data_IF_516091369981
#
_entry.id   IF_516091369981
#
_cell.length_a   1.000
_cell.length_b   1.000
_cell.length_c   1.000
_cell.angle_alpha   90.00
_cell.angle_beta   90.00
_cell.angle_gamma   90.00
#
_symmetry.space_group_name_H-M   'P 1'
#
loop_
_entity.id
_entity.type
_entity.pdbx_description
1 polymer ?
#
# COMPACT_ATOMS: atom_id res chain seq x y z
N UNK A 1 -2.96 -26.41 -50.73
CA UNK A 1 -2.14 -25.18 -50.41
C UNK A 1 -3.14 -24.78 -49.15
N UNK A 2 -2.17 -24.84 -47.89
CA UNK A 2 -3.04 -24.53 -46.73
C UNK A 2 -2.25 -22.89 -46.13
N UNK A 3 -3.50 -22.63 -45.47
CA UNK A 3 -3.41 -21.53 -44.62
C UNK A 3 -3.40 -20.36 -44.28
N UNK A 4 -3.08 -19.30 -44.37
CA UNK A 4 -2.77 -17.94 -43.39
C UNK A 4 -3.95 -17.60 -42.65
N UNK A 5 -3.83 -17.35 -41.17
CA UNK A 5 -5.02 -17.08 -40.16
C UNK A 5 -5.01 -15.54 -40.18
N UNK A 6 -6.26 -15.31 -39.47
CA UNK A 6 -6.74 -13.62 -39.41
C UNK A 6 -6.10 -13.36 -37.73
N UNK A 7 -5.17 -12.13 -37.97
CA UNK A 7 -5.11 -11.69 -36.44
C UNK A 7 -4.32 -10.40 -37.56
N UNK A 8 -4.93 -9.64 -37.30
CA UNK A 8 -4.61 -7.98 -37.38
C UNK A 8 -6.31 -7.07 -36.92
N UNK A 9 -6.29 -6.94 -35.51
CA UNK A 9 -7.34 -5.99 -35.18
C UNK A 9 -6.46 -5.60 -33.75
N UNK A 10 -5.70 -4.58 -34.16
CA UNK A 10 -5.34 -3.96 -32.58
C UNK A 10 -4.04 -3.05 -32.87
N UNK A 11 -4.31 -2.14 -33.77
CA UNK A 11 -3.30 -1.36 -33.83
C UNK A 11 -3.74 0.13 -34.25
N UNK A 12 -4.97 0.72 -33.28
CA UNK A 12 -5.63 1.68 -33.80
C UNK A 12 -5.79 3.00 -32.31
N UNK A 13 -4.41 3.16 -31.69
CA UNK A 13 -4.98 4.12 -30.96
C UNK A 13 -2.90 4.90 -30.58
N UNK A 14 -2.72 5.22 -31.73
CA UNK A 14 -1.15 5.84 -31.78
C UNK A 14 -0.80 6.53 -32.91
N UNK A 15 -1.85 7.74 -33.44
CA UNK A 15 -1.82 8.23 -34.63
C UNK A 15 -2.18 10.04 -34.15
N UNK A 16 -1.60 10.24 -33.49
CA UNK A 16 -1.95 12.06 -33.32
C UNK A 16 -0.45 12.39 -32.37
N UNK A 17 0.83 11.99 -32.69
CA UNK A 17 1.80 12.79 -32.04
C UNK A 17 3.17 13.17 -33.60
N UNK A 18 2.27 12.88 -34.61
CA UNK A 18 3.40 12.53 -35.88
C UNK A 18 4.32 14.01 -36.27
N UNK A 19 3.83 15.34 -35.50
CA UNK A 19 4.40 16.61 -36.30
C UNK A 19 5.58 17.51 -35.73
N UNK A 20 5.45 16.82 -34.35
CA UNK A 20 6.61 17.70 -33.80
C UNK A 20 7.64 17.35 -33.35
N UNK A 21 9.20 17.37 -33.56
CA UNK A 21 10.17 17.05 -33.33
C UNK A 21 9.99 16.36 -31.83
N UNK A 22 11.08 14.90 -31.55
CA UNK A 22 10.85 14.84 -30.44
C UNK A 22 11.88 16.04 -29.47
N UNK A 23 11.00 16.30 -28.04
CA UNK A 23 11.89 16.36 -26.66
C UNK A 23 12.87 16.13 -26.02
N UNK A 24 13.78 17.08 -26.26
CA UNK A 24 15.44 16.74 -26.08
C UNK A 24 15.62 17.41 -24.56
N UNK A 25 16.58 17.20 -23.50
CA UNK A 25 17.14 17.61 -22.50
C UNK A 25 15.95 18.10 -21.42
N UNK A 26 16.46 19.00 -20.59
CA UNK A 26 15.60 19.45 -19.62
C UNK A 26 13.79 18.85 -20.06
N UNK A 27 13.26 19.90 -21.08
CA UNK A 27 12.29 19.69 -21.92
C UNK A 27 11.53 18.43 -21.92
N UNK A 28 12.15 17.40 -22.22
CA UNK A 28 11.94 16.59 -21.79
C UNK A 28 11.49 15.96 -20.73
N UNK A 29 12.43 16.25 -19.56
CA UNK A 29 12.09 15.73 -18.35
C UNK A 29 10.41 16.71 -18.06
N UNK A 30 10.69 17.50 -17.94
CA UNK A 30 9.66 18.39 -17.54
C UNK A 30 8.00 17.18 -18.12
N UNK A 31 8.14 17.21 -19.67
CA UNK A 31 6.81 16.76 -20.15
C UNK A 31 7.00 15.32 -19.19
N UNK A 32 8.11 14.58 -19.49
CA UNK A 32 7.64 13.16 -18.55
C UNK A 32 7.27 13.37 -17.16
N UNK A 33 7.45 14.24 -16.59
CA UNK A 33 7.05 14.79 -14.80
C UNK A 33 5.69 14.93 -14.45
N UNK A 34 5.04 15.74 -16.29
CA UNK A 34 3.83 15.97 -16.27
C UNK A 34 3.08 14.84 -16.46
N UNK A 35 3.23 14.12 -17.62
CA UNK A 35 3.12 12.98 -17.53
C UNK A 35 2.73 11.53 -16.82
N UNK A 36 3.68 11.70 -16.05
CA UNK A 36 3.75 10.80 -14.50
C UNK A 36 2.42 11.66 -13.49
N UNK A 37 2.08 13.13 -13.33
CA UNK A 37 1.45 13.66 -12.42
C UNK A 37 0.19 13.25 -13.78
N UNK A 38 -0.16 13.22 -14.82
CA UNK A 38 -1.24 12.97 -15.25
C UNK A 38 -2.06 11.15 -15.16
N UNK A 39 -0.67 10.30 -14.53
CA UNK A 39 -0.92 8.75 -14.40
C UNK A 39 -0.51 7.97 -15.72
N UNK A 40 0.09 8.87 -16.02
CA UNK A 40 0.63 8.11 -17.73
C UNK A 40 2.39 7.39 -17.72
N UNK A 41 2.68 7.08 -16.71
CA UNK A 41 4.28 6.81 -17.02
C UNK A 41 4.36 5.57 -18.08
N UNK A 42 4.11 5.31 -18.95
CA UNK A 42 4.21 4.61 -20.27
C UNK A 42 4.64 5.61 -21.24
N UNK A 43 3.75 6.79 -20.88
CA UNK A 43 3.84 7.51 -22.27
C UNK A 43 5.15 8.50 -21.75
N UNK A 44 5.55 8.64 -20.22
CA UNK A 44 6.50 9.50 -19.74
C UNK A 44 7.91 8.92 -19.93
N UNK A 45 7.72 7.24 -20.01
CA UNK A 45 8.99 6.36 -20.29
C UNK A 45 9.13 6.56 -21.96
N UNK A 46 8.59 6.44 -22.64
CA UNK A 46 8.50 6.69 -24.10
C UNK A 46 9.22 8.07 -24.49
N UNK A 47 8.63 9.29 -24.01
CA UNK A 47 9.57 10.56 -23.92
C UNK A 47 10.80 10.62 -23.58
N UNK A 48 11.29 10.23 -21.79
CA UNK A 48 12.65 9.77 -21.88
C UNK A 48 13.79 9.06 -22.79
N UNK A 49 12.88 8.00 -23.26
CA UNK A 49 13.61 7.22 -23.82
C UNK A 49 13.98 7.78 -25.30
N UNK A 50 12.92 8.69 -25.76
CA UNK A 50 13.54 9.37 -27.18
C UNK A 50 14.76 10.53 -26.94
N UNK A 51 14.36 10.94 -25.93
CA UNK A 51 15.82 12.62 -25.15
C UNK A 51 16.64 12.01 -24.66
N UNK A 52 16.95 10.42 -24.60
CA UNK A 52 18.47 10.09 -24.15
C UNK A 52 19.75 10.14 -24.49
N UNK A 53 20.45 10.51 -24.09
CA UNK A 53 21.79 11.27 -24.44
C UNK A 53 21.59 12.80 -24.89
N UNK A 54 20.86 13.48 -24.73
CA UNK A 54 20.42 14.86 -25.39
C UNK A 54 20.89 15.72 -24.38
N UNK A 55 20.98 15.19 -22.49
CA UNK A 55 20.76 15.61 -21.49
C UNK A 55 22.76 16.53 -21.59
N UNK A 56 22.81 17.83 -21.06
CA UNK A 56 23.91 18.02 -20.71
C UNK A 56 24.65 17.51 -20.07
N UNK A 57 25.84 16.80 -19.74
CA UNK A 57 26.68 16.08 -18.98
C UNK A 57 26.50 16.11 -17.27
N UNK A 58 26.42 17.48 -17.05
CA UNK A 58 25.91 18.09 -15.38
C UNK A 58 24.35 18.00 -15.34
N UNK A 59 23.35 17.64 -16.24
CA UNK A 59 22.34 17.97 -15.74
C UNK A 59 21.54 16.00 -15.89
N UNK A 60 22.43 15.32 -16.93
CA UNK A 60 22.35 13.77 -16.64
C UNK A 60 21.43 13.14 -15.53
N UNK A 61 21.83 13.18 -14.53
CA UNK A 61 21.64 13.26 -13.15
C UNK A 61 19.42 13.11 -13.16
N UNK A 62 19.22 14.19 -13.73
CA UNK A 62 17.21 14.19 -13.96
C UNK A 62 16.78 13.64 -14.75
N UNK A 63 17.35 12.92 -15.85
CA UNK A 63 17.49 12.03 -16.72
C UNK A 63 17.14 10.71 -15.96
N UNK A 64 18.09 10.43 -15.51
CA UNK A 64 17.97 9.28 -14.50
C UNK A 64 16.89 8.82 -13.80
N UNK A 65 16.80 9.89 -12.77
CA UNK A 65 16.05 10.19 -11.41
C UNK A 65 14.17 10.30 -12.41
N UNK A 66 14.64 11.11 -13.45
CA UNK A 66 12.97 10.79 -13.66
C UNK A 66 12.49 9.37 -14.28
N UNK A 67 13.30 8.85 -14.96
CA UNK A 67 12.83 7.75 -15.48
C UNK A 67 13.37 6.25 -14.48
N UNK A 68 13.69 6.64 -13.33
CA UNK A 68 13.64 5.93 -12.17
C UNK A 68 12.47 5.95 -11.32
N UNK A 69 11.64 7.63 -11.25
CA UNK A 69 10.50 7.52 -11.05
C UNK A 69 8.99 6.65 -11.94
N UNK A 70 9.32 6.94 -13.18
CA UNK A 70 8.31 6.44 -14.43
C UNK A 70 8.43 4.62 -14.22
N UNK A 71 9.52 4.24 -13.71
CA UNK A 71 9.58 3.00 -13.84
C UNK A 71 9.04 2.40 -12.39
N UNK A 72 8.85 3.53 -10.99
CA UNK A 72 8.25 3.08 -9.43
C UNK A 72 6.85 3.00 -9.79
N UNK A 73 6.31 4.02 -11.01
CA UNK A 73 4.92 4.14 -10.83
C UNK A 73 4.17 3.22 -11.54
N UNK A 74 4.93 2.47 -12.33
CA UNK A 74 4.74 1.21 -12.98
C UNK A 74 5.16 -0.19 -12.07
N UNK A 75 5.84 0.17 -10.79
CA UNK A 75 6.19 -0.84 -10.24
C UNK A 75 7.37 -1.75 -10.60
N UNK A 76 7.81 -1.04 -11.30
CA UNK A 76 9.21 -1.81 -12.03
C UNK A 76 10.62 -1.36 -11.00
N UNK A 77 10.60 -1.89 -10.32
CA UNK A 77 11.20 -1.70 -8.68
C UNK A 77 12.56 -1.91 -8.85
N UNK A 78 13.11 -2.66 -9.32
CA UNK A 78 14.69 -2.94 -9.85
C UNK A 78 15.05 -2.03 -11.16
N UNK A 79 14.79 -1.57 -11.77
CA UNK A 79 14.55 -0.40 -13.11
C UNK A 79 14.90 1.11 -12.17
N UNK A 80 13.91 1.33 -11.49
CA UNK A 80 13.30 2.20 -10.48
C UNK A 80 14.65 2.62 -9.39
N UNK A 81 15.32 1.81 -9.02
CA UNK A 81 16.34 1.75 -7.94
C UNK A 81 17.51 1.83 -9.09
N UNK A 82 17.93 0.92 -10.01
CA UNK A 82 18.52 1.42 -10.40
C UNK A 82 18.98 3.07 -11.24
N UNK A 83 17.71 3.32 -11.63
CA UNK A 83 17.53 4.78 -11.90
C UNK A 83 18.19 5.89 -10.96
N UNK A 84 17.61 5.69 -9.96
CA UNK A 84 17.47 6.67 -8.48
C UNK A 84 19.07 6.45 -8.30
N UNK A 85 19.70 5.63 -8.03
CA UNK A 85 21.47 4.81 -7.59
C UNK A 85 22.11 5.75 -8.53
N UNK A 86 22.05 5.90 -9.94
CA UNK A 86 22.78 6.55 -10.84
C UNK A 86 22.57 7.83 -11.00
N UNK A 87 21.10 8.51 -10.43
CA UNK A 87 21.00 9.92 -10.40
C UNK A 87 21.75 10.45 -9.21
N UNK A 88 21.95 9.88 -7.82
CA UNK A 88 22.58 9.90 -6.60
C UNK A 88 24.22 9.58 -6.91
N UNK A 89 24.75 9.14 -7.95
CA UNK A 89 25.92 8.53 -8.56
C UNK A 89 26.63 10.21 -8.86
N UNK A 90 25.61 10.44 -10.04
CA UNK A 90 26.05 11.76 -10.84
C UNK A 90 25.68 12.74 -10.08
N UNK A 91 24.74 12.91 -9.06
CA UNK A 91 24.82 14.46 -8.31
C UNK A 91 23.97 13.85 -6.84
N UNK A 92 25.65 13.89 -5.86
CA UNK A 92 25.37 13.90 -4.25
C UNK A 92 24.28 14.57 -3.88
N UNK A 93 23.88 15.57 -4.24
CA UNK A 93 22.75 16.37 -3.11
C UNK A 93 20.86 16.52 -3.91
N UNK A 94 21.26 15.51 -5.27
CA UNK A 94 19.77 15.40 -5.57
C UNK A 94 18.73 15.21 -4.93
N UNK A 95 17.70 15.16 -5.22
CA UNK A 95 15.99 15.17 -4.51
C UNK A 95 15.79 13.61 -4.66
N UNK A 96 16.25 12.55 -5.66
CA UNK A 96 15.93 11.75 -6.19
C UNK A 96 17.06 10.53 -4.98
N UNK A 97 17.78 11.50 -4.06
CA UNK A 97 18.08 10.45 -2.95
C UNK A 97 16.80 9.79 -1.82
N UNK A 98 16.06 10.65 -1.66
CA UNK A 98 15.10 10.30 -0.52
C UNK A 98 14.49 8.98 -1.28
N UNK A 99 13.57 9.20 -2.19
CA UNK A 99 13.37 8.32 -3.31
C UNK A 99 14.13 6.65 -3.57
N UNK A 100 15.59 7.17 -3.66
CA UNK A 100 16.45 6.08 -3.32
C UNK A 100 16.16 5.08 -2.10
N UNK A 101 15.95 5.95 -0.81
CA UNK A 101 16.72 5.73 0.23
C UNK A 101 15.27 4.64 0.52
N UNK A 102 13.78 5.27 0.39
CA UNK A 102 12.57 5.22 0.48
C UNK A 102 12.35 3.66 -0.09
N UNK A 103 13.35 3.52 -1.49
CA UNK A 103 12.90 1.87 -2.22
C UNK A 103 13.84 0.42 -1.42
N UNK A 104 14.94 1.22 -0.94
CA UNK A 104 15.76 0.55 -0.43
C UNK A 104 15.21 0.33 1.07
N UNK A 105 14.28 1.14 1.83
CA UNK A 105 13.78 1.22 2.51
C UNK A 105 12.73 -0.43 2.25
N UNK A 106 11.74 -0.20 1.37
CA UNK A 106 11.05 -1.13 0.94
C UNK A 106 11.40 -2.36 0.71
N UNK A 107 12.55 -2.49 -0.07
CA UNK A 107 13.45 -3.72 0.12
C UNK A 107 13.60 -4.47 1.06
N UNK A 108 13.46 -3.98 2.26
CA UNK A 108 14.28 -4.46 3.81
C UNK A 108 15.65 -4.05 3.81
N UNK A 109 16.02 -3.25 3.11
CA UNK A 109 17.71 -3.35 3.00
C UNK A 109 17.36 -1.58 3.65
N UNK A 110 17.64 -1.70 5.44
CA UNK A 110 17.60 -0.71 6.29
C UNK A 110 18.78 -0.23 6.32
N UNK A 111 20.06 -0.68 6.22
CA UNK A 111 21.13 -0.34 6.75
C UNK A 111 21.92 0.75 5.73
N UNK A 112 21.09 0.03 4.27
CA UNK A 112 21.60 0.52 2.58
C UNK A 112 21.07 2.11 2.83
N UNK A 113 19.69 1.98 3.23
CA UNK A 113 18.63 3.20 3.19
C UNK A 113 19.19 3.93 3.84
N UNK A 114 19.76 3.71 5.44
CA UNK A 114 20.18 4.87 6.44
C UNK A 114 21.59 5.31 5.82
N UNK A 115 22.52 4.29 5.37
CA UNK A 115 24.08 5.22 4.55
C UNK A 115 23.90 5.86 3.76
N UNK A 116 22.14 5.49 2.85
CA UNK A 116 22.27 6.46 1.76
C UNK A 116 21.75 8.13 2.34
N UNK A 117 21.06 8.33 2.97
CA UNK A 117 20.84 9.24 3.82
C UNK A 117 21.45 9.98 4.80
N UNK A 118 22.47 9.36 5.21
CA UNK A 118 23.93 9.94 5.72
C UNK A 118 24.60 10.68 4.32
N UNK A 119 24.47 11.02 3.31
CA UNK A 119 25.08 11.38 2.49
C UNK A 119 24.07 12.97 2.20
N UNK A 120 24.99 14.23 1.55
CA UNK A 120 23.78 15.47 1.43
C UNK A 120 23.15 14.88 0.99
N UNK A 121 21.68 16.04 1.84
CA UNK A 121 20.34 15.69 1.18
C UNK A 121 19.98 17.53 0.95
N UNK A 122 19.47 17.48 -0.13
CA UNK A 122 19.00 18.38 -0.59
C UNK A 122 17.79 19.35 0.75
N UNK A 123 18.29 20.52 0.81
CA UNK A 123 17.15 21.05 2.06
C UNK A 123 15.61 20.75 2.29
N UNK A 124 15.48 20.92 0.80
CA UNK A 124 13.30 20.98 0.95
C UNK A 124 13.19 19.34 0.93
N UNK A 125 14.22 18.49 0.65
CA UNK A 125 13.79 17.23 1.09
C UNK A 125 14.72 16.77 2.67
N UNK A 126 15.07 18.07 3.30
CA UNK A 126 15.44 17.15 4.98
C UNK A 126 14.95 16.76 5.89
N UNK A 127 12.98 17.48 5.92
CA UNK A 127 12.03 16.78 6.80
C UNK A 127 11.65 15.43 6.50
N UNK A 128 11.80 15.25 5.11
CA UNK A 128 10.89 13.85 4.57
C UNK A 128 12.66 12.57 4.60
N UNK A 129 13.40 12.99 4.48
CA UNK A 129 14.71 12.05 4.83
C UNK A 129 14.59 12.30 6.61
N UNK A 130 14.36 12.76 7.17
CA UNK A 130 14.28 12.41 8.76
C UNK A 130 13.61 12.08 9.01
N UNK A 131 11.85 11.51 8.24
CA UNK A 131 11.29 11.32 8.91
C UNK A 131 11.42 9.82 8.47
N UNK A 132 11.80 9.46 7.28
CA UNK A 132 12.19 8.17 6.44
C UNK A 132 13.14 7.40 7.44
N UNK A 133 13.85 8.27 8.17
CA UNK A 133 15.23 7.63 9.39
C UNK A 133 14.29 7.08 10.76
N UNK A 134 13.62 7.94 11.01
CA UNK A 134 12.58 7.82 11.58
C UNK A 134 11.75 6.21 12.11
N UNK A 135 11.42 5.78 10.61
CA UNK A 135 10.43 4.96 10.54
C UNK A 135 11.19 3.83 10.27
N UNK A 136 12.01 3.99 9.56
CA UNK A 136 13.28 3.06 9.24
C UNK A 136 13.79 2.40 10.75
N UNK A 137 13.98 3.44 11.89
CA UNK A 137 14.57 3.18 13.05
C UNK A 137 13.86 2.26 14.28
N UNK A 138 12.44 2.97 13.57
CA UNK A 138 11.80 2.29 14.46
C UNK A 138 11.14 2.98 15.83
N UNK A 139 10.64 2.45 16.76
CA UNK A 139 9.71 3.27 17.90
C UNK A 139 10.68 2.89 19.30
N UNK A 140 11.02 1.92 18.86
CA UNK A 140 11.77 1.18 19.98
C UNK A 140 13.23 1.59 20.12
N UNK A 141 13.84 1.39 19.60
CA UNK A 141 15.24 1.63 19.37
C UNK A 141 16.31 2.70 20.06
N UNK A 142 15.63 4.17 20.80
CA UNK A 142 15.99 5.00 21.38
C UNK A 142 15.59 4.14 22.62
N UNK A 143 15.16 3.64 23.46
CA UNK A 143 14.92 3.00 25.04
C UNK A 143 15.48 1.80 24.58
N UNK A 144 15.07 0.59 23.76
CA UNK A 144 15.92 -0.34 23.95
C UNK A 144 16.83 -0.87 22.86
N UNK A 145 18.27 -0.31 22.52
CA UNK A 145 18.82 -0.31 21.52
C UNK A 145 19.24 -1.84 21.26
N UNK A 146 19.53 -2.65 22.27
CA UNK A 146 19.68 -4.21 21.92
C UNK A 146 18.56 -5.09 21.98
N UNK A 147 17.33 -4.93 22.86
CA UNK A 147 15.92 -5.64 23.16
C UNK A 147 15.20 -5.46 21.50
N UNK A 148 15.01 -4.03 21.33
CA UNK A 148 14.52 -3.98 20.36
C UNK A 148 14.46 -4.94 19.03
N UNK A 149 15.13 -5.78 18.84
CA UNK A 149 15.55 -6.88 17.93
C UNK A 149 14.05 -7.88 18.25
N UNK A 150 13.81 -8.30 19.64
CA UNK A 150 12.64 -8.90 20.19
C UNK A 150 11.58 -8.47 20.04
N UNK A 151 11.31 -7.29 19.06
CA UNK A 151 9.64 -6.98 19.07
C UNK A 151 9.86 -6.69 17.39
N UNK A 152 11.18 -7.06 16.79
CA UNK A 152 10.79 -7.17 15.22
C UNK A 152 10.86 -8.47 14.77
N UNK A 153 10.06 -8.78 13.89
CA UNK A 153 9.62 -10.29 13.42
C UNK A 153 9.49 -10.42 11.76
N UNK A 154 10.32 -10.66 11.04
CA UNK A 154 10.09 -11.11 9.60
C UNK A 154 10.11 -12.51 8.87
N UNK A 155 9.92 -13.51 9.61
CA UNK A 155 9.66 -14.66 9.54
C UNK A 155 11.04 -15.20 9.47
N UNK A 156 11.86 -16.72 9.93
CA UNK A 156 12.82 -17.27 10.17
C UNK A 156 13.58 -17.43 8.58
N UNK A 157 12.80 -18.02 7.39
CA UNK A 157 13.19 -17.67 5.93
C UNK A 157 12.90 -16.74 5.36
N UNK A 158 12.83 -15.95 5.82
CA UNK A 158 12.28 -14.14 5.39
C UNK A 158 10.57 -14.34 5.68
N UNK A 159 10.42 -13.21 4.70
CA UNK A 159 8.55 -13.14 4.62
C UNK A 159 8.67 -11.52 4.06
N UNK A 160 7.56 -11.60 3.76
CA UNK A 160 6.92 -9.78 2.94
C UNK A 160 7.02 -9.00 3.76
N UNK A 161 6.67 -9.50 5.39
CA UNK A 161 6.13 -8.12 6.15
C UNK A 161 7.46 -8.47 7.53
N UNK A 162 7.85 -7.27 7.84
CA UNK A 162 8.61 -6.69 9.39
C UNK A 162 7.76 -6.28 9.57
N UNK A 163 7.07 -7.06 11.05
CA UNK A 163 6.31 -6.64 12.38
C UNK A 163 6.76 -6.39 13.16
N UNK A 164 6.44 -5.12 14.08
CA UNK A 164 7.16 -4.45 15.08
C UNK A 164 6.11 -4.14 15.93
N UNK A 165 6.06 -4.79 17.47
CA UNK A 165 5.14 -4.30 18.16
C UNK A 165 5.74 -5.30 19.86
N UNK A 166 5.18 -4.35 20.70
CA UNK A 166 5.11 -4.78 21.74
C UNK A 166 4.15 -5.36 22.50
N UNK A 167 3.28 -6.01 21.63
CA UNK A 167 1.84 -6.29 21.81
C UNK A 167 2.88 -7.43 22.61
N UNK A 168 1.98 -7.92 24.09
CA UNK A 168 2.52 -9.16 24.76
C UNK A 168 3.84 -8.77 25.44
N UNK A 169 4.44 -8.55 25.38
CA UNK A 169 6.04 -7.88 26.11
C UNK A 169 5.91 -6.54 26.89
N UNK A 170 5.74 -6.77 27.67
CA UNK A 170 6.00 -6.00 29.42
C UNK A 170 7.43 -4.97 29.16
N UNK A 171 6.78 -3.23 29.40
CA UNK A 171 7.89 -2.58 29.40
C UNK A 171 8.95 -2.95 30.98
N UNK A 172 8.57 -3.48 31.84
CA UNK A 172 9.85 -4.12 32.89
C UNK A 172 10.77 -5.51 32.31
N UNK A 173 9.60 -6.45 31.38
CA UNK A 173 10.49 -7.76 31.19
C UNK A 173 11.75 -6.78 29.92
N UNK A 174 11.27 -5.74 29.16
CA UNK A 174 12.68 -5.23 28.02
C UNK A 174 13.07 -4.45 28.68
N UNK A 175 13.04 -3.71 29.79
CA UNK A 175 13.93 -2.68 30.54
C UNK A 175 15.16 -4.11 31.30
N UNK A 176 14.90 -5.25 31.63
CA UNK A 176 15.59 -6.60 32.12
C UNK A 176 16.18 -7.12 31.14
N UNK A 177 15.70 -7.44 29.69
CA UNK A 177 16.78 -8.31 28.63
C UNK A 177 17.70 -6.83 27.98
N UNK A 178 17.23 -6.13 28.16
CA UNK A 178 18.24 -4.83 28.19
C UNK A 178 19.46 -4.67 28.39
N UNK A 179 19.28 -4.64 29.93
CA UNK A 179 20.50 -5.04 30.84
C UNK A 179 21.16 -6.21 30.73
N UNK A 180 20.79 -7.26 30.69
CA UNK A 180 20.93 -8.73 30.56
C UNK A 180 21.43 -8.82 28.90
N UNK A 181 21.30 -7.95 27.46
CA UNK A 181 22.02 -8.15 26.42
C UNK A 181 22.42 -6.88 26.62
N UNK A 182 23.38 -5.93 27.32
CA UNK A 182 24.61 -5.33 27.69
C UNK A 182 25.41 -5.85 28.00
N UNK A 183 25.30 -6.42 28.30
CA UNK A 183 26.13 -7.78 29.32
C UNK A 183 27.08 -8.81 28.21
N UNK A 184 26.32 -8.76 27.05
CA UNK A 184 26.87 -9.75 26.18
C UNK A 184 27.83 -8.86 25.10
N UNK A 185 28.76 -9.78 24.60
CA UNK A 185 29.82 -9.39 23.57
C UNK A 185 28.97 -10.42 22.14
N UNK A 186 28.58 -9.03 21.41
CA UNK A 186 27.96 -9.91 20.19
C UNK A 186 28.92 -10.25 18.88
N UNK A 187 30.04 -10.06 19.18
CA UNK A 187 31.59 -10.54 18.44
C UNK A 187 31.99 -11.95 19.00
N UNK A 188 31.87 -12.43 19.94
CA UNK A 188 32.05 -13.42 21.08
C UNK A 188 30.84 -14.66 20.61
N UNK A 189 31.56 -15.71 20.01
CA UNK A 189 30.32 -16.73 19.53
C UNK A 189 28.87 -17.29 20.55
N UNK A 190 29.47 -17.44 21.62
CA UNK A 190 28.81 -17.98 22.77
C UNK A 190 27.42 -17.16 23.38
N UNK A 191 28.35 -15.94 23.34
CA UNK A 191 27.81 -14.73 24.16
C UNK A 191 26.45 -14.39 22.42
N UNK A 192 27.04 -14.32 21.53
CA UNK A 192 26.13 -14.34 20.39
C UNK A 192 24.92 -15.24 20.16
N UNK A 193 25.23 -16.26 20.66
CA UNK A 193 23.87 -17.28 20.02
C UNK A 193 23.13 -17.16 21.63
N UNK A 194 24.16 -16.40 23.11
CA UNK A 194 22.97 -16.39 23.98
C UNK A 194 22.03 -15.08 23.98
N UNK A 195 22.46 -14.29 23.44
CA UNK A 195 22.03 -12.99 22.91
C UNK A 195 20.57 -13.28 21.91
N UNK A 196 21.30 -13.81 20.91
CA UNK A 196 19.79 -14.20 20.01
C UNK A 196 18.79 -15.25 20.60
N UNK A 197 19.25 -16.29 21.75
CA UNK A 197 18.16 -16.89 22.31
C UNK A 197 17.05 -15.96 23.15
N UNK A 198 18.10 -14.63 24.32
CA UNK A 198 17.34 -13.78 24.77
C UNK A 198 16.43 -13.07 23.80
N UNK A 199 16.45 -12.60 22.50
CA UNK A 199 15.76 -11.85 21.99
C UNK A 199 15.12 -12.88 21.38
N UNK A 200 14.24 -13.95 21.34
CA UNK A 200 13.87 -14.41 20.40
C UNK A 200 12.35 -13.89 20.16
N UNK A 201 11.69 -13.51 19.10
CA UNK A 201 10.17 -12.95 19.05
C UNK A 201 9.25 -13.33 19.89
N UNK A 202 8.57 -12.86 20.87
CA UNK A 202 7.32 -13.83 21.16
C UNK A 202 6.31 -14.28 20.51
N UNK A 203 5.62 -15.26 21.18
CA UNK A 203 4.87 -15.79 20.50
C UNK A 203 3.40 -15.20 19.54
N UNK A 204 3.06 -14.18 20.09
CA UNK A 204 2.49 -13.09 20.05
C UNK A 204 2.36 -12.02 18.57
N UNK A 205 3.93 -12.27 19.07
CA UNK A 205 4.90 -10.98 17.67
C UNK A 205 4.47 -11.91 16.17
N UNK A 206 4.97 -13.98 17.15
CA UNK A 206 4.88 -14.24 15.65
C UNK A 206 3.40 -14.73 14.87
N UNK A 207 2.42 -14.88 16.01
CA UNK A 207 1.10 -14.84 15.23
C UNK A 207 0.58 -13.73 14.73
N UNK A 208 1.07 -12.65 14.73
CA UNK A 208 0.67 -11.22 14.32
C UNK A 208 1.40 -11.02 12.89
N UNK A 209 2.80 -11.94 12.66
CA UNK A 209 3.35 -12.10 11.45
C UNK A 209 2.74 -13.21 10.72
N UNK A 210 2.12 -14.45 11.11
CA UNK A 210 1.40 -14.98 10.78
C UNK A 210 0.07 -14.74 10.00
N UNK A 211 -0.56 -13.58 10.70
CA UNK A 211 -1.54 -13.06 10.71
C UNK A 211 -1.55 -12.21 9.46
N UNK A 212 -0.74 -11.50 9.48
CA UNK A 212 -0.23 -10.28 7.74
C UNK A 212 -0.07 -11.62 6.67
N UNK A 213 1.03 -12.15 6.99
CA UNK A 213 1.21 -13.55 5.79
C UNK A 213 -0.41 -14.25 5.13
N UNK A 214 -1.05 -14.16 6.13
CA UNK A 214 -2.23 -14.73 6.12
C UNK A 214 -3.34 -13.69 4.92
N UNK A 215 -3.43 -12.82 5.44
CA UNK A 215 -4.21 -11.40 5.00
C UNK A 215 -3.53 -11.16 3.95
N UNK A 216 -2.31 -11.14 3.07
CA UNK A 216 -1.79 -10.93 2.02
C UNK A 216 -2.22 -12.56 1.19
N UNK A 217 -2.05 -13.51 1.22
CA UNK A 217 -2.68 -15.04 0.82
C UNK A 217 -4.03 -14.52 0.08
N UNK A 218 -4.99 -13.97 1.33
CA UNK A 218 -6.63 -13.57 1.08
C UNK A 218 -6.52 -12.31 0.35
N UNK A 219 -5.98 -11.67 -0.09
CA UNK A 219 -5.98 -10.66 -0.99
C UNK A 219 -5.61 -11.06 -2.58
N UNK A 220 -4.58 -12.06 -2.79
CA UNK A 220 -4.46 -12.60 -3.63
C UNK A 220 -5.51 -13.34 -4.05
N UNK A 221 -5.60 -14.42 -3.02
CA UNK A 221 -7.07 -15.07 -3.35
C UNK A 221 -8.55 -14.76 -4.45
N UNK A 222 -8.31 -13.43 -3.61
CA UNK A 222 -9.73 -12.38 -3.74
C UNK A 222 -9.65 -11.92 -5.06
N UNK A 223 -8.43 -11.19 -5.53
CA UNK A 223 -7.92 -11.08 -6.89
C UNK A 223 -7.60 -11.21 -7.85
N UNK A 224 -7.65 -12.98 -7.41
CA UNK A 224 -7.02 -13.66 -8.79
C UNK A 224 -5.59 -13.81 -8.88
N UNK A 225 -5.14 -13.35 -7.90
CA UNK A 225 -3.47 -13.20 -7.76
C UNK A 225 -2.47 -14.34 -7.78
N UNK A 226 -1.66 -14.48 -7.94
CA UNK A 226 -0.67 -15.76 -7.64
C UNK A 226 1.01 -15.13 -7.20
N UNK A 227 1.09 -15.69 -6.08
CA UNK A 227 2.38 -15.54 -5.66
C UNK A 227 3.41 -14.86 -6.58
N UNK A 228 3.17 -15.47 -7.59
CA UNK A 228 4.84 -14.78 -8.14
C UNK A 228 4.36 -13.31 -9.10
N UNK A 229 3.33 -12.95 -8.70
CA UNK A 229 2.71 -11.41 -9.18
C UNK A 229 2.53 -10.53 -8.46
N UNK A 230 2.86 -10.85 -6.82
CA UNK A 230 3.23 -10.11 -5.89
C UNK A 230 4.74 -9.11 -6.24
N UNK A 231 4.75 -8.02 -5.36
CA UNK A 231 6.05 -7.08 -5.19
C UNK A 231 7.66 -8.13 -5.08
N UNK A 232 8.11 -8.53 -5.57
CA UNK A 232 9.52 -9.02 -5.21
C UNK A 232 10.47 -8.73 -4.79
N UNK A 233 10.81 -9.35 -3.56
CA UNK A 233 11.94 -8.87 -2.73
C UNK A 233 10.82 -7.28 -1.66
N UNK A 234 9.89 -7.01 -1.57
CA UNK A 234 9.56 -6.21 -1.27
C UNK A 234 9.27 -6.74 0.31
N UNK A 235 9.58 -5.71 1.70
CA UNK A 235 9.45 -6.46 2.88
C UNK A 235 8.62 -4.85 3.23
N UNK A 236 7.10 -5.46 3.50
CA UNK A 236 6.12 -4.32 4.32
C UNK A 236 6.14 -3.90 5.83
N UNK A 237 6.45 -2.82 5.96
CA UNK A 237 6.69 -2.86 7.65
C UNK A 237 5.11 -2.37 8.16
N UNK A 238 4.75 -3.21 9.22
CA UNK A 238 3.66 -2.58 10.08
C UNK A 238 4.34 -2.45 11.82
N UNK A 239 4.04 -1.07 12.36
CA UNK A 239 4.00 -1.22 13.25
C UNK A 239 2.97 -1.42 14.33
N UNK A 240 2.81 -2.30 15.59
CA UNK A 240 1.13 -2.31 16.15
C UNK A 240 1.74 -1.75 17.66
N UNK A 241 1.99 -1.06 18.01
CA UNK A 241 1.73 -0.31 19.30
C UNK A 241 1.21 -0.67 20.53
N UNK A 242 1.55 -1.02 21.43
CA UNK A 242 0.83 -1.51 22.65
C UNK A 242 -0.74 -0.19 23.14
N UNK A 243 0.02 0.92 23.23
CA UNK A 243 -0.61 1.92 23.71
C UNK A 243 -1.11 3.35 22.75
N UNK A 244 -2.26 3.91 23.04
CA UNK A 244 -2.54 5.28 22.00
C UNK A 244 -1.16 5.88 22.11
N UNK A 245 -0.45 6.23 23.56
CA UNK A 245 0.44 7.34 23.24
C UNK A 245 1.70 7.09 22.79
N UNK A 246 2.10 5.58 23.05
CA UNK A 246 3.37 5.15 21.80
C UNK A 246 2.61 5.68 20.57
N UNK A 247 1.39 5.22 19.95
CA UNK A 247 1.00 5.59 18.84
C UNK A 247 1.16 7.11 18.38
N UNK A 248 0.36 8.16 19.27
CA UNK A 248 0.88 9.11 18.92
C UNK A 248 2.18 10.22 18.83
N UNK A 249 3.16 9.46 19.68
CA UNK A 249 4.61 9.66 19.59
C UNK A 249 5.20 9.37 18.63
N UNK A 250 5.12 8.17 17.94
CA UNK A 250 5.50 7.45 16.84
C UNK A 250 5.31 8.41 15.35
N UNK A 251 3.64 8.40 15.96
CA UNK A 251 3.44 9.13 14.46
C UNK A 251 3.49 10.87 14.64
N UNK A 252 3.79 11.70 15.44
CA UNK A 252 4.51 12.56 15.53
C UNK A 252 5.81 13.07 15.12
N UNK A 253 6.79 11.45 15.33
CA UNK A 253 8.31 11.55 15.48
C UNK A 253 8.27 11.29 13.48
N UNK A 254 7.15 10.53 13.01
CA UNK A 254 7.22 10.04 11.47
C UNK A 254 6.69 11.00 10.53
N UNK A 255 5.41 11.07 11.20
CA UNK A 255 4.84 11.91 10.00
C UNK A 255 4.64 13.50 10.46
N UNK A 256 4.89 14.69 11.20
CA UNK A 256 5.12 15.76 11.24
C UNK A 256 3.77 16.09 12.28
N UNK A 257 3.43 17.97 12.44
CA UNK A 257 2.44 17.94 13.64
C UNK A 257 0.86 17.64 12.89
N UNK A 258 0.59 16.68 11.95
CA UNK A 258 -0.60 16.42 11.46
C UNK A 258 -0.93 15.76 12.26
N UNK A 259 -2.90 16.33 12.66
CA UNK A 259 -3.60 15.59 13.96
C UNK A 259 -4.05 14.32 13.83
N UNK A 260 -3.16 13.13 14.04
CA UNK A 260 -3.39 11.89 14.07
C UNK A 260 -4.47 11.43 15.27
N UNK A 261 -5.04 11.58 16.02
CA UNK A 261 -5.54 12.36 17.67
C UNK A 261 -6.38 11.24 17.64
N UNK A 262 -7.66 10.96 16.53
CA UNK A 262 -8.56 10.20 16.37
C UNK A 262 -8.17 8.99 15.57
N UNK A 263 -7.60 8.43 15.33
CA UNK A 263 -7.15 7.31 13.86
C UNK A 263 -6.64 5.89 14.82
N UNK A 264 -7.49 4.87 14.81
CA UNK A 264 -6.71 3.62 15.88
C UNK A 264 -5.27 3.45 14.90
N UNK A 265 -5.30 3.42 13.67
CA UNK A 265 -4.09 2.93 13.12
C UNK A 265 -4.35 3.55 11.01
N UNK A 266 -3.65 3.99 10.19
CA UNK A 266 -3.27 4.22 8.96
C UNK A 266 -2.26 3.90 8.23
N UNK A 267 -2.53 3.21 6.87
CA UNK A 267 -1.42 3.45 6.24
C UNK A 267 -0.67 4.53 5.53
N UNK A 268 0.99 4.62 5.92
CA UNK A 268 1.42 5.87 4.97
C UNK A 268 2.02 5.40 3.67
N UNK A 269 0.96 6.14 2.47
CA UNK A 269 1.69 6.13 1.14
C UNK A 269 3.36 6.63 0.58
N UNK A 270 3.59 7.60 1.50
CA UNK A 270 4.88 8.44 1.16
C UNK A 270 5.84 7.65 1.71
N UNK A 271 5.80 6.75 2.50
CA UNK A 271 7.27 5.74 3.55
C UNK A 271 6.68 4.13 3.74
N UNK A 272 5.55 3.98 2.53
CA UNK A 272 4.52 2.87 2.86
C UNK A 272 4.82 1.33 4.28
N UNK A 273 4.29 2.01 5.00
CA UNK A 273 4.05 1.52 6.33
C UNK A 273 2.90 1.35 6.67
N UNK A 274 2.42 0.63 7.95
CA UNK A 274 0.90 0.73 8.78
C UNK A 274 1.78 1.16 10.50
N UNK A 275 0.72 1.53 10.52
CA UNK A 275 0.79 2.10 12.09
C UNK A 275 -0.48 1.85 12.60
N UNK A 276 -0.57 1.05 14.04
CA UNK A 276 -1.68 0.88 14.57
C UNK A 276 -1.46 1.15 15.66
N UNK A 277 -2.43 1.41 16.94
CA UNK A 277 -2.06 0.98 18.55
C UNK A 277 -3.03 -0.44 18.83
N UNK A 278 -3.20 -1.11 19.96
CA UNK A 278 -4.01 -2.40 20.30
C UNK A 278 -5.01 -1.91 21.02
N UNK A 279 -6.16 -1.24 20.86
CA UNK A 279 -7.58 -0.79 21.27
C UNK A 279 -8.14 -1.46 22.34
N UNK A 280 -8.00 -1.35 23.74
CA UNK A 280 -9.07 -2.23 24.10
C UNK A 280 -10.46 -2.64 23.68
N UNK A 281 -10.89 -4.00 23.12
CA UNK A 281 -12.58 -3.76 23.31
C UNK A 281 -12.69 -5.45 22.48
N UNK A 282 -13.46 -6.26 23.04
CA UNK A 282 -14.45 -7.10 22.28
C UNK A 282 -13.28 -8.04 21.85
N UNK A 283 -13.45 -9.82 22.25
CA UNK A 283 -12.26 -10.63 21.90
C UNK A 283 -10.98 -10.68 21.59
N UNK A 284 -10.01 -11.35 21.25
CA UNK A 284 -8.09 -11.31 20.98
C UNK A 284 -8.21 -12.07 19.97
N UNK A 285 -7.57 -11.73 18.94
CA UNK A 285 -6.98 -12.62 17.77
C UNK A 285 -5.35 -12.31 17.93
N UNK A 286 -4.13 -12.70 18.28
CA UNK A 286 -2.80 -12.45 17.50
C UNK A 286 -2.28 -11.67 18.65
N UNK A 287 -3.08 -11.31 20.05
CA UNK A 287 -2.65 -10.39 20.72
C UNK A 287 -3.71 -9.01 20.49
N UNK A 288 -4.61 -9.16 19.18
CA UNK A 288 -5.26 -7.88 19.07
C UNK A 288 -7.16 -7.73 19.42
N UNK A 289 -7.25 -6.64 19.55
CA UNK A 289 -8.43 -6.92 19.83
C UNK A 289 -9.34 -6.16 18.45
N UNK A 290 -10.87 -6.61 18.49
CA UNK A 290 -11.50 -6.61 17.42
C UNK A 290 -11.77 -5.53 16.37
N UNK A 291 -11.62 -4.14 16.99
CA UNK A 291 -11.56 -2.88 16.27
C UNK A 291 -10.01 -2.64 15.83
N UNK A 292 -9.02 -3.32 16.89
CA UNK A 292 -7.51 -2.69 16.01
C UNK A 292 -7.24 -4.12 14.51
N UNK A 293 -8.05 -5.04 14.78
CA UNK A 293 -8.02 -6.41 13.93
C UNK A 293 -8.76 -5.72 12.53
N UNK A 294 -9.86 -5.26 12.72
CA UNK A 294 -10.59 -4.57 11.42
C UNK A 294 -9.78 -3.40 10.80
N UNK A 295 -9.34 -3.10 11.85
CA UNK A 295 -8.68 -1.67 11.49
C UNK A 295 -6.85 -2.38 10.48
N UNK A 296 -6.40 -2.76 10.72
CA UNK A 296 -5.37 -3.71 10.53
C UNK A 296 -5.51 -4.46 8.87
N UNK A 297 -6.58 -5.11 8.85
CA UNK A 297 -7.26 -5.66 7.33
C UNK A 297 -7.54 -4.81 6.73
N UNK A 298 -8.12 -3.37 7.27
CA UNK A 298 -8.64 -2.33 6.12
C UNK A 298 -6.87 -1.44 5.69
N UNK A 299 -6.37 -1.26 6.55
CA UNK A 299 -4.74 -0.62 6.23
C UNK A 299 -4.03 -1.30 5.42
N UNK A 300 -3.97 -2.97 5.88
CA UNK A 300 -3.33 -4.18 4.88
C UNK A 300 -3.92 -3.91 3.38
N UNK A 301 -5.35 -4.08 2.93
CA UNK A 301 -6.04 -3.69 1.55
C UNK A 301 -4.80 -2.39 0.88
N UNK A 302 -4.90 -1.33 1.84
CA UNK A 302 -4.12 -0.05 1.49
C UNK A 302 -2.90 -0.42 0.69
N UNK A 303 -2.37 -0.89 1.92
CA UNK A 303 -0.95 -0.91 1.26
C UNK A 303 -0.48 -2.22 0.27
N UNK A 304 -1.25 -3.56 0.44
CA UNK A 304 -1.64 -4.29 -0.94
C UNK A 304 -1.56 -3.69 -2.16
N UNK A 305 -2.56 -2.71 -2.25
CA UNK A 305 -3.15 -2.44 -3.51
C UNK A 305 -2.18 -1.20 -4.40
N UNK A 306 -1.34 -0.58 -2.88
CA UNK A 306 -0.49 0.39 -3.02
C UNK A 306 0.82 -0.43 -3.91
N UNK A 307 0.98 -1.13 -3.08
CA UNK A 307 2.06 -2.15 -3.65
C UNK A 307 2.14 -2.71 -5.23
N UNK A 308 0.80 -3.16 -5.55
CA UNK A 308 0.68 -3.89 -6.54
C UNK A 308 0.61 -2.70 -7.60
N UNK A 309 -0.17 -1.61 -7.83
CA UNK A 309 0.01 -0.86 -8.39
C UNK A 309 -0.57 1.18 -8.38
N UNK A 310 0.12 1.82 -8.90
CA UNK A 310 -0.25 3.06 -9.06
C UNK A 310 -1.86 3.61 -9.26
N UNK A 311 -2.25 2.82 -10.03
CA UNK A 311 -3.76 3.29 -10.63
C UNK A 311 -4.85 2.51 -9.59
N UNK A 312 -5.33 3.49 -8.87
CA UNK A 312 -6.26 2.97 -7.80
C UNK A 312 -7.53 4.20 -7.76
N UNK A 313 -8.49 3.72 -8.23
CA UNK A 313 -9.92 4.41 -8.15
C UNK A 313 -10.20 4.68 -6.83
N UNK A 314 -10.54 5.77 -5.94
CA UNK A 314 -10.92 5.72 -4.81
C UNK A 314 -12.22 4.81 -4.24
N UNK A 315 -13.32 4.86 -4.55
CA UNK A 315 -14.29 4.05 -4.85
C UNK A 315 -14.20 2.94 -4.51
N UNK A 316 -12.86 2.08 -5.40
CA UNK A 316 -12.24 0.69 -5.45
C UNK A 316 -11.41 0.21 -4.05
N UNK A 317 -10.70 1.46 -4.11
CA UNK A 317 -9.58 1.60 -3.04
C UNK A 317 -10.66 1.30 -1.67
N UNK A 318 -11.35 2.28 -1.24
CA UNK A 318 -12.53 2.39 -0.24
C UNK A 318 -12.74 1.35 -0.28
N UNK A 319 -14.00 0.80 -1.21
CA UNK A 319 -14.76 -0.32 -0.95
C UNK A 319 -14.06 -1.64 -0.90
N UNK A 320 -13.13 -1.89 -1.26
CA UNK A 320 -12.20 -2.69 -1.28
C UNK A 320 -11.79 -3.31 0.28
N UNK A 321 -11.16 -1.79 0.92
CA UNK A 321 -10.66 -2.00 2.20
C UNK A 321 -11.98 -1.82 3.37
N UNK A 322 -12.82 -1.45 2.84
CA UNK A 322 -14.15 -1.85 3.93
C UNK A 322 -14.81 -3.32 3.84
N UNK A 323 -14.44 -3.96 2.58
CA UNK A 323 -14.70 -5.31 2.42
C UNK A 323 -14.02 -5.86 3.21
N UNK A 324 -13.01 -5.97 2.81
CA UNK A 324 -11.79 -7.06 3.56
C UNK A 324 -11.67 -6.56 5.23
N UNK A 325 -11.51 -5.71 5.76
CA UNK A 325 -11.62 -5.15 7.25
C UNK A 325 -12.53 -5.66 8.02
N UNK A 326 -13.46 -6.73 7.25
CA UNK A 326 -14.35 -7.72 8.44
C UNK A 326 -14.26 -9.23 7.87
N UNK A 327 -13.64 -9.90 8.76
CA UNK A 327 -13.61 -11.60 8.67
C UNK A 327 -13.38 -11.85 9.94
N UNK A 328 -12.60 -13.33 9.89
CA UNK A 328 -12.37 -13.98 11.24
C UNK A 328 -10.86 -15.00 11.28
N UNK A 329 -10.08 -15.22 11.89
CA UNK A 329 -8.91 -15.58 11.75
C UNK A 329 -8.44 -16.67 13.23
N UNK A 330 -7.85 -17.66 12.92
CA UNK A 330 -7.20 -17.94 13.47
C UNK A 330 -6.63 -17.56 14.98
N UNK A 331 -6.54 -17.97 16.26
CA UNK A 331 -5.99 -17.60 17.40
C UNK A 331 -4.25 -17.30 16.97
N UNK A 332 -3.50 -17.87 16.17
CA UNK A 332 -2.09 -18.18 16.11
C UNK A 332 -2.18 -17.07 14.29
N UNK A 333 -3.32 -16.73 14.08
CA UNK A 333 -2.78 -15.94 12.46
C UNK A 333 -3.15 -16.76 11.42
N UNK A 334 -2.60 -18.17 11.65
CA UNK A 334 -2.11 -18.88 10.47
C UNK A 334 -3.36 -19.17 9.07
N UNK A 335 -4.77 -19.00 9.98
CA UNK A 335 -5.63 -19.36 8.61
C UNK A 335 -6.75 -18.01 9.27
N UNK A 336 -7.12 -17.39 8.29
CA UNK A 336 -8.33 -16.36 8.30
C UNK A 336 -9.18 -16.67 6.66
N UNK A 337 -10.33 -15.58 7.24
CA UNK A 337 -11.35 -15.33 5.65
C UNK A 337 -11.69 -14.08 5.88
N UNK A 338 -11.84 -13.44 5.15
CA UNK A 338 -12.08 -11.91 5.11
C UNK A 338 -13.33 -11.62 4.06
N UNK A 339 -14.10 -10.55 3.52
CA UNK A 339 -15.52 -9.80 3.64
C UNK A 339 -16.41 -10.53 4.25
N UNK A 340 -16.75 -10.76 5.34
CA UNK A 340 -17.49 -11.09 6.40
C UNK A 340 -18.76 -9.71 6.14
N UNK A 341 -20.00 -10.36 5.93
CA UNK A 341 -21.14 -9.57 5.65
C UNK A 341 -21.36 -8.99 7.83
N UNK A 342 -21.49 -7.91 7.81
CA UNK A 342 -21.95 -7.54 9.42
C UNK A 342 -23.09 -6.46 9.03
N UNK A 343 -23.96 -6.83 9.48
CA UNK A 343 -25.30 -6.28 9.44
C UNK A 343 -25.81 -5.62 10.54
N UNK A 344 -24.62 -5.26 11.46
CA UNK A 344 -25.30 -4.44 13.04
C UNK A 344 -24.11 -5.00 13.69
N UNK A 345 -23.31 -3.74 14.10
CA UNK A 345 -22.29 -3.61 15.24
C UNK A 345 -23.12 -2.45 16.55
N UNK A 346 -23.04 -2.87 17.54
CA UNK A 346 -23.09 -2.60 18.50
C UNK A 346 -22.28 -1.04 19.20
N UNK A 347 -21.33 -0.73 18.20
CA UNK A 347 -20.04 0.18 18.36
C UNK A 347 -20.40 1.31 17.21
N UNK A 348 -21.26 0.61 15.92
CA UNK A 348 -21.12 1.92 14.92
C UNK A 348 -21.99 1.04 14.11
N UNK A 349 -22.75 2.56 13.12
CA UNK A 349 -23.61 1.86 12.24
C UNK A 349 -23.17 1.88 10.87
N UNK A 350 -23.11 0.40 10.77
CA UNK A 350 -22.40 -0.71 9.44
C UNK A 350 -22.77 0.03 8.42
N UNK A 351 -21.40 -0.22 7.43
CA UNK A 351 -21.89 -0.01 5.99
C UNK A 351 -23.05 -0.56 5.26
N UNK A 352 -23.49 -1.93 6.29
CA UNK A 352 -24.56 -2.42 5.17
C UNK A 352 -25.89 -1.53 5.77
N UNK A 353 -26.20 -0.95 7.31
CA UNK A 353 -27.20 -0.74 7.56
C UNK A 353 -27.45 0.52 6.50
N UNK A 354 -26.24 1.34 6.63
CA UNK A 354 -26.02 2.54 5.91
C UNK A 354 -26.21 2.58 4.53
N UNK A 355 -26.25 1.60 3.88
CA UNK A 355 -26.63 1.97 2.05
C UNK A 355 -27.64 0.84 2.01
N UNK A 356 -28.61 0.57 2.93
CA UNK A 356 -29.46 0.11 2.67
C UNK A 356 -30.93 1.56 3.09
N UNK A 357 -30.14 2.69 4.36
CA UNK A 357 -31.14 3.68 4.49
C UNK A 357 -30.91 4.57 3.26
N UNK A 358 -29.22 4.78 2.21
CA UNK A 358 -28.88 5.69 1.18
C UNK A 358 -29.92 5.32 0.02
N UNK A 359 -30.18 3.78 -0.01
CA UNK A 359 -31.30 3.53 -1.24
C UNK A 359 -32.31 3.38 -0.95
N UNK A 360 -33.10 3.62 0.39
CA UNK A 360 -34.35 3.93 0.98
C UNK A 360 -34.61 5.10 0.48
N UNK A 361 -33.95 5.81 0.65
CA UNK A 361 -33.84 7.61 0.51
C UNK A 361 -33.40 7.84 -1.07
N UNK A 362 -33.15 7.17 -1.84
CA UNK A 362 -32.90 7.85 -3.07
C UNK A 362 -32.00 8.58 -3.37
N UNK A 363 -30.55 8.68 -2.25
CA UNK A 363 -29.10 9.22 -2.22
C UNK A 363 -28.14 8.28 -2.37
N UNK A 364 -27.97 7.55 -3.16
CA UNK A 364 -27.18 6.92 -4.01
C UNK A 364 -26.86 7.65 -4.81
N UNK A 365 -25.50 7.84 -5.38
CA UNK A 365 -24.80 8.22 -6.69
C UNK A 365 -24.70 7.48 -7.63
N UNK A 366 -25.55 7.72 -8.80
CA UNK A 366 -25.47 6.69 -9.65
C UNK A 366 -24.08 6.05 -10.34
N UNK A 367 -24.11 5.01 -10.68
CA UNK A 367 -22.88 3.89 -11.25
C UNK A 367 -21.91 5.00 -12.12
N UNK A 368 -22.73 5.52 -13.11
CA UNK A 368 -22.13 6.29 -14.11
C UNK A 368 -21.70 7.55 -14.19
N UNK A 369 -21.97 7.91 -13.00
CA UNK A 369 -20.84 9.28 -12.13
C UNK A 369 -19.85 8.52 -10.56
N UNK A 370 -20.04 7.78 -9.83
CA UNK A 370 -19.67 7.09 -9.26
C UNK A 370 -17.81 6.38 -9.41
N UNK A 371 -18.75 5.68 -10.07
CA UNK A 371 -17.39 4.97 -10.71
C UNK A 371 -15.94 5.92 -11.49
N UNK A 372 -16.63 7.53 -11.38
CA UNK A 372 -15.63 8.16 -12.28
C UNK A 372 -15.30 9.36 -10.69
N UNK A 373 -15.19 9.59 -10.04
CA UNK A 373 -15.06 9.98 -8.77
C UNK A 373 -13.55 10.03 -8.48
N UNK A 374 -12.78 11.32 -9.19
CA UNK A 374 -11.81 11.75 -8.39
C UNK A 374 -11.55 11.76 -6.72
N UNK A 375 -10.28 12.56 -6.22
CA UNK A 375 -10.33 12.65 -4.90
C UNK A 375 -11.08 13.61 -4.51
N UNK A 376 -11.29 14.66 -5.57
CA UNK A 376 -11.68 16.20 -4.95
C UNK A 376 -13.75 15.71 -5.16
N UNK A 377 -14.18 14.69 -5.91
CA UNK A 377 -15.36 14.23 -5.71
C UNK A 377 -15.82 13.46 -4.83
N UNK A 378 -15.08 12.53 -4.26
CA UNK A 378 -15.07 11.79 -3.09
C UNK A 378 -15.33 12.33 -1.95
N UNK A 379 -14.14 13.30 -1.77
CA UNK A 379 -14.49 14.21 -0.23
C UNK A 379 -15.30 15.16 -0.42
N UNK A 380 -16.32 15.24 -1.64
CA UNK A 380 -17.09 16.58 -1.16
C UNK A 380 -18.85 15.71 -0.62
N UNK A 381 -19.28 16.50 -0.27
CA UNK A 381 -20.95 15.99 0.39
C UNK A 381 -20.79 14.80 1.98
N UNK A 382 -21.61 14.04 1.58
CA UNK A 382 -21.52 12.64 2.17
C UNK A 382 -20.51 11.62 2.28
N UNK A 383 -19.06 11.72 2.30
CA UNK A 383 -18.20 10.90 2.53
C UNK A 383 -18.73 9.38 3.31
N UNK A 384 -18.98 9.66 4.01
CA UNK A 384 -19.78 8.05 5.02
C UNK A 384 -20.99 7.42 3.91
N UNK A 385 -21.59 7.81 3.08
CA UNK A 385 -22.27 7.40 2.08
C UNK A 385 -21.57 7.10 1.09
N UNK A 386 -20.23 7.82 0.68
CA UNK A 386 -19.45 7.16 -0.33
C UNK A 386 -19.08 5.90 0.06
N UNK A 387 -18.21 5.31 0.99
CA UNK A 387 -17.91 4.57 1.52
C UNK A 387 -19.10 3.60 1.79
N UNK A 388 -20.08 3.46 2.21
CA UNK A 388 -20.90 2.40 2.23
C UNK A 388 -21.30 2.17 1.13
N UNK A 389 -21.33 3.09 -0.36
CA UNK A 389 -21.74 2.30 -1.43
C UNK A 389 -20.62 2.30 -1.91
N UNK A 390 -19.66 2.34 -1.84
CA UNK A 390 -18.22 1.36 -2.45
C UNK A 390 -18.10 0.27 -2.26
N UNK A 391 -18.61 0.27 -0.50
CA UNK A 391 -18.49 -1.29 0.37
C UNK A 391 -19.45 -2.18 -0.57
N UNK A 392 -20.57 -2.04 -0.87
CA UNK A 392 -21.77 -2.49 -1.02
C UNK A 392 -21.34 -2.94 -2.73
N UNK A 393 -20.48 -1.80 -3.62
CA UNK A 393 -20.42 -2.79 -5.22
C UNK A 393 -19.50 -3.72 -4.88
N UNK A 394 -18.80 -3.70 -4.05
CA UNK A 394 -17.38 -4.71 -4.03
C UNK A 394 -18.14 -5.81 -3.36
N UNK A 395 -18.70 -5.71 -2.77
CA UNK A 395 -19.86 -6.80 -1.98
C UNK A 395 -20.50 -7.54 -2.68
N UNK A 396 -21.22 -7.01 -3.81
CA UNK A 396 -22.07 -7.10 -4.74
C UNK A 396 -21.37 -7.65 -5.84
N UNK A 397 -20.12 -7.55 -5.92
CA UNK A 397 -18.77 -8.29 -7.42
C UNK A 397 -18.30 -9.42 -7.09
N UNK A 398 -18.37 -9.77 -4.83
CA UNK A 398 -17.42 -10.57 -4.59
C UNK A 398 -18.52 -11.47 -3.99
N UNK A 399 -19.72 -11.36 -3.83
CA UNK A 399 -20.79 -12.25 -3.55
C UNK A 399 -22.09 -12.12 -4.24
N UNK A 400 -22.49 -11.23 -4.93
CA UNK A 400 -23.67 -10.81 -5.64
C UNK A 400 -24.09 -11.79 -6.93
N UNK A 401 -25.17 -12.07 -7.69
CA UNK A 401 -25.79 -12.74 -8.45
C UNK A 401 -25.81 -12.52 -9.90
N UNK A 402 -24.66 -11.63 -9.86
CA UNK A 402 -24.45 -11.15 -11.26
C UNK A 402 -22.77 -11.84 -11.69
N UNK A 403 -22.39 -12.28 -12.76
CA UNK A 403 -21.55 -13.10 -13.31
C UNK A 403 -21.05 -12.51 -14.27
N UNK A 404 -21.73 -11.09 -15.13
CA UNK A 404 -20.82 -9.87 -16.02
C UNK A 404 -20.40 -9.60 -15.18
N UNK A 405 -21.35 -8.72 -14.20
CA UNK A 405 -20.15 -7.35 -13.30
C UNK A 405 -19.31 -8.31 -12.71
N UNK A 406 -19.27 -9.23 -12.33
CA UNK A 406 -18.40 -9.65 -11.22
C UNK A 406 -17.10 -10.20 -12.84
N UNK A 407 -17.09 -10.66 -13.71
CA UNK A 407 -15.92 -10.67 -14.88
C UNK A 407 -15.80 -9.40 -15.29
N UNK A 408 -15.88 -8.65 -15.53
CA UNK A 408 -15.81 -7.16 -15.84
C UNK A 408 -14.76 -6.17 -14.86
N UNK A 409 -15.59 -6.65 -13.36
CA UNK A 409 -14.74 -6.24 -11.99
C UNK A 409 -13.18 -7.25 -12.20
N UNK A 410 -13.15 -7.77 -12.11
CA UNK A 410 -11.89 -8.73 -12.57
C UNK A 410 -11.29 -8.26 -13.43
N UNK A 411 -11.59 -7.77 -14.69
CA UNK A 411 -11.17 -7.59 -15.78
C UNK A 411 -10.16 -5.96 -15.10
N UNK A 412 -11.04 -5.17 -14.78
CA UNK A 412 -10.81 -3.78 -14.37
C UNK A 412 -9.66 -3.99 -13.67
N UNK A 413 -9.35 -4.63 -12.29
CA UNK A 413 -8.48 -5.23 -11.92
C UNK A 413 -7.33 -5.81 -12.26
N UNK A 414 -7.33 -6.34 -13.24
CA UNK A 414 -6.66 -6.92 -14.15
C UNK A 414 -5.41 -5.47 -14.69
N UNK A 415 -6.67 -4.76 -15.28
CA UNK A 415 -5.77 -3.87 -16.12
C UNK A 415 -5.44 -2.26 -15.17
N UNK A 416 -5.70 -2.50 -13.95
CA UNK A 416 -4.89 -1.73 -13.24
C UNK A 416 -3.53 -2.01 -12.63
N UNK A 417 -3.67 -3.42 -12.63
CA UNK A 417 -1.96 -3.85 -12.18
C UNK A 417 -1.54 -4.05 -13.43
N UNK A 418 -1.66 -4.00 -15.02
CA UNK A 418 -0.88 -3.76 -15.71
C UNK A 418 -0.15 -2.14 -15.91
N UNK A 419 -1.06 -1.51 -15.12
CA UNK A 419 -0.44 0.03 -14.85
C UNK A 419 -1.84 0.62 -15.72
N UNK A 420 -2.45 -0.07 -16.29
CA UNK A 420 -3.42 1.03 -16.87
C UNK A 420 -4.05 1.99 -16.50
N UNK A 421 -4.04 3.35 -16.91
CA UNK A 421 -5.13 4.15 -15.87
C UNK A 421 -6.14 4.08 -15.71
N UNK A 422 -7.00 4.21 -14.55
CA UNK A 422 -7.94 3.66 -14.30
C UNK A 422 -9.12 4.08 -14.74
N UNK A 423 -9.00 5.75 -14.93
CA UNK A 423 -9.98 6.40 -15.94
C UNK A 423 -10.36 5.31 -17.20
N UNK A 424 -9.04 5.59 -18.11
CA UNK A 424 -8.94 4.22 -19.10
C UNK A 424 -10.03 3.15 -19.13
N UNK A 425 -9.32 2.49 -17.84
CA UNK A 425 -9.80 0.83 -17.93
C UNK A 425 -11.39 1.21 -17.21
N UNK A 426 -11.56 2.23 -16.57
CA UNK A 426 -12.88 2.61 -16.41
C UNK A 426 -13.89 3.02 -17.53
N UNK A 427 -13.69 3.95 -18.57
CA UNK A 427 -14.42 4.50 -19.58
C UNK A 427 -14.43 2.90 -20.20
N UNK A 428 -13.60 1.84 -21.01
CA UNK A 428 -13.52 1.42 -21.25
C UNK A 428 -14.47 -0.30 -21.35
N UNK A 429 -14.32 -0.32 -20.04
CA UNK A 429 -15.23 -1.50 -19.43
C UNK A 429 -16.63 -1.66 -18.68
N UNK A 430 -17.23 -0.44 -18.51
CA UNK A 430 -17.96 0.02 -17.73
C UNK A 430 -18.62 1.38 -18.54
N UNK A 431 -19.20 1.45 -19.95
CA UNK A 431 -19.79 2.93 -20.48
C UNK A 431 -20.83 2.89 -19.79
N UNK A 432 -21.96 3.79 -19.85
CA UNK A 432 -22.75 4.04 -19.05
C UNK A 432 -24.29 3.52 -19.14
N UNK A 433 -24.28 2.98 -20.37
CA UNK A 433 -25.81 1.44 -20.55
C UNK A 433 -25.10 0.77 -19.70
N UNK A 434 -24.21 0.12 -19.86
CA UNK A 434 -23.85 -1.46 -18.80
C UNK A 434 -23.76 -0.51 -17.43
N UNK A 435 -23.35 0.67 -17.13
CA UNK A 435 -23.32 0.89 -15.65
C UNK A 435 -24.92 0.98 -15.05
N UNK A 436 -25.70 1.10 -15.91
CA UNK A 436 -27.63 1.43 -15.59
C UNK A 436 -27.66 0.21 -15.27
N UNK A 437 -27.36 -0.73 -16.35
CA UNK A 437 -27.80 -2.27 -15.89
C UNK A 437 -27.46 -2.56 -14.81
N UNK A 438 -26.25 -2.70 -14.97
CA UNK A 438 -25.16 -2.92 -13.24
C UNK A 438 -26.37 -2.70 -12.39
N UNK A 439 -26.05 -1.12 -12.13
CA UNK A 439 -26.72 -0.54 -10.86
C UNK A 439 -28.29 -0.81 -10.39
N UNK A 440 -29.05 -1.06 -11.07
CA UNK A 440 -30.54 -1.42 -11.87
C UNK A 440 -30.42 -3.12 -10.95
N UNK A 441 -29.68 -4.09 -10.99
CA UNK A 441 -29.12 -5.30 -10.94
C UNK A 441 -28.59 -5.18 -9.20
N UNK A 442 -27.78 -4.39 -8.84
CA UNK A 442 -27.05 -3.83 -7.55
C UNK A 442 -27.83 -3.39 -6.79
N UNK A 443 -29.01 -2.49 -7.04
CA UNK A 443 -29.85 -2.34 -5.83
C UNK A 443 -31.18 -3.07 -5.64
N UNK A 444 -31.59 -3.81 -6.63
CA UNK A 444 -31.82 -5.28 -6.26
C UNK A 444 -31.35 -6.54 -5.48
N UNK A 445 -30.67 -6.38 -5.74
CA UNK A 445 -29.74 -7.11 -4.70
C UNK A 445 -29.64 -6.80 -3.59
N UNK A 446 -29.31 -5.57 -3.13
CA UNK A 446 -29.10 -4.75 -1.75
C UNK A 446 -30.52 -4.58 -1.19
N UNK A 447 -31.44 -4.50 -1.36
CA UNK A 447 -32.98 -4.38 -0.91
C UNK A 447 -33.09 -5.97 -0.67
N UNK A 448 -32.71 -7.14 -1.63
CA UNK A 448 -32.87 -8.30 -0.84
C UNK A 448 -32.03 -8.63 0.22
N UNK A 449 -30.57 -8.40 0.19
CA UNK A 449 -29.54 -9.16 1.21
C UNK A 449 -30.22 -9.00 2.66
N UNK A 450 -30.38 -10.36 2.86
CA UNK A 450 -31.09 -10.27 4.45
C UNK A 450 -30.06 -10.68 5.24
#
# INVERSE_FOLDING_TARGET
MPRRSPLLFLLFALTALADDPPLKGVPACNRAVKLMEEGKPVEALAVLDAAKGTMDRKDEWIWWGNKGHAHWDLRQDDLALEGFKKAVELKKDCWFRVPCANLLHEFGKYDEALATLGGPIDPDYAERANRLRVVIKGPYRKRWPRACRKLEYSGKAGGHYNVVSDVGVETPELDRIEAEAAKLDPADKEQALQLDRLLEPSPQLVSLFNLLESTRREHLRLTGLTDGQWPKGKVFRVFVLRTQEEFLDFARAAGGEDARENLLGFYDPNFKYIQLYNQSGGGEVCGLHAETLDTLWHEAWHQAFDALTAQRPEWLNEGMAEFLGKGDASADGSTLSLGKLVKSDPRLITRYERIREILKEKRHVPFSEFFRYARDEWEEGDVLANYAQAWSVVYYAMNGDNAAFREDFRKLLKELLKGTRWQDAVKTLFPDAKLDEYEAKWRAYMEKLE
#
